data_IF_118944294400
#
_entry.id   IF_118944294400
#
_cell.length_a   1.000
_cell.length_b   1.000
_cell.length_c   1.000
_cell.angle_alpha   90.00
_cell.angle_beta   90.00
_cell.angle_gamma   90.00
#
_symmetry.space_group_name_H-M   'P 1'
#
loop_
_entity.id
_entity.type
_entity.pdbx_description
1 polymer ?
#
# COMPACT_ATOMS: atom_id res chain seq x y z
N UNK A 1 9.21 14.65 -25.13
CA UNK A 1 8.81 13.44 -24.75
C UNK A 1 9.06 12.60 -26.04
N UNK A 2 8.87 12.81 -27.12
CA UNK A 2 9.01 12.59 -28.52
C UNK A 2 10.87 12.12 -28.62
N UNK A 3 11.62 13.47 -28.24
CA UNK A 3 13.23 12.90 -28.30
C UNK A 3 13.30 11.89 -27.88
N UNK A 4 12.87 11.60 -26.05
CA UNK A 4 12.89 10.70 -25.65
C UNK A 4 12.97 9.26 -25.65
N UNK A 5 11.33 9.21 -26.61
CA UNK A 5 11.13 8.01 -27.26
C UNK A 5 11.65 7.57 -28.14
N UNK A 6 12.60 8.10 -28.93
CA UNK A 6 13.09 8.03 -30.51
C UNK A 6 14.42 7.87 -30.13
N UNK A 7 15.18 8.51 -29.33
CA UNK A 7 16.42 8.51 -29.34
C UNK A 7 17.05 8.10 -28.35
N UNK A 8 16.25 7.31 -27.40
CA UNK A 8 16.53 6.56 -26.20
C UNK A 8 15.64 5.18 -25.73
N UNK A 9 14.14 5.77 -25.52
CA UNK A 9 13.57 3.93 -25.11
C UNK A 9 13.55 3.17 -26.08
N UNK A 10 13.28 3.50 -27.64
CA UNK A 10 13.04 2.65 -28.72
C UNK A 10 14.23 1.80 -29.29
N UNK A 11 15.81 2.65 -29.11
CA UNK A 11 16.99 1.85 -29.31
C UNK A 11 17.40 1.61 -28.11
N UNK A 12 16.95 1.71 -26.93
CA UNK A 12 17.39 0.84 -25.68
C UNK A 12 16.79 -0.45 -25.82
N UNK A 13 15.61 -0.58 -26.10
CA UNK A 13 14.09 -1.67 -25.97
C UNK A 13 14.96 -2.65 -27.05
N UNK A 14 15.58 -2.21 -28.57
CA UNK A 14 15.81 -3.17 -29.52
C UNK A 14 17.21 -3.67 -29.25
N UNK A 15 18.20 -3.01 -28.66
CA UNK A 15 19.49 -3.63 -28.24
C UNK A 15 19.33 -4.32 -27.42
N UNK A 16 18.50 -4.23 -26.01
CA UNK A 16 17.75 -5.28 -25.44
C UNK A 16 16.88 -6.35 -25.47
N UNK A 17 16.45 -6.28 -26.64
CA UNK A 17 15.89 -7.67 -27.36
C UNK A 17 16.94 -8.41 -28.07
N UNK A 18 18.03 -7.58 -28.53
CA UNK A 18 18.84 -8.64 -29.56
C UNK A 18 19.91 -9.32 -28.35
N UNK A 19 19.75 -8.65 -27.58
CA UNK A 19 20.35 -8.82 -26.18
C UNK A 19 19.85 -10.57 -25.48
N UNK A 20 18.20 -11.38 -25.64
CA UNK A 20 17.41 -11.85 -25.89
C UNK A 20 17.13 -11.16 -23.97
N UNK A 21 17.24 -10.12 -23.66
CA UNK A 21 16.21 -9.46 -22.94
C UNK A 21 14.40 -9.25 -23.91
N UNK A 22 13.55 -9.34 -22.17
CA UNK A 22 12.20 -9.06 -23.53
C UNK A 22 11.64 -7.61 -23.30
N UNK A 23 12.69 -6.51 -22.69
CA UNK A 23 12.40 -5.30 -23.29
C UNK A 23 12.80 -4.32 -22.14
N UNK A 24 12.14 -2.87 -22.12
CA UNK A 24 12.99 -2.17 -20.93
C UNK A 24 11.84 -1.55 -19.94
N UNK A 25 12.16 -2.16 -18.62
CA UNK A 25 11.41 -1.45 -17.44
C UNK A 25 11.88 -0.31 -16.79
N UNK A 26 11.44 1.00 -16.94
CA UNK A 26 11.64 2.27 -16.09
C UNK A 26 11.24 2.42 -14.57
N UNK A 27 11.98 2.30 -13.64
CA UNK A 27 11.71 2.68 -12.75
C UNK A 27 11.62 4.78 -11.77
N UNK A 28 10.50 5.00 -12.01
CA UNK A 28 10.65 6.63 -11.54
C UNK A 28 10.53 6.85 -10.16
N UNK A 29 11.59 6.65 -9.45
CA UNK A 29 11.26 6.62 -8.01
C UNK A 29 11.40 8.16 -7.34
N UNK A 30 10.91 8.43 -6.15
CA UNK A 30 10.37 9.42 -5.17
C UNK A 30 9.48 10.49 -5.76
N UNK A 31 8.72 10.21 -6.49
CA UNK A 31 7.31 11.17 -7.24
C UNK A 31 6.95 10.95 -5.75
N UNK A 32 6.64 9.89 -5.08
CA UNK A 32 5.72 9.93 -3.75
C UNK A 32 6.19 11.43 -2.81
N UNK A 33 7.23 11.82 -3.03
CA UNK A 33 7.23 13.00 -2.22
C UNK A 33 7.71 14.60 -2.99
N UNK A 34 6.65 14.05 -4.06
CA UNK A 34 6.48 15.77 -4.68
C UNK A 34 5.17 16.38 -3.20
N UNK A 35 5.43 17.75 -3.39
CA UNK A 35 4.89 18.35 -2.30
C UNK A 35 3.64 18.16 -2.89
N UNK A 36 2.68 18.68 -2.06
CA UNK A 36 1.38 18.98 -1.73
C UNK A 36 1.32 20.36 -2.30
N UNK A 37 1.93 21.21 -3.25
CA UNK A 37 1.58 22.39 -2.98
C UNK A 37 0.49 23.12 -4.12
N UNK A 38 -0.37 24.29 -3.99
CA UNK A 38 -1.70 23.98 -4.84
C UNK A 38 -0.92 25.05 -5.65
N UNK A 39 -1.23 24.97 -6.68
CA UNK A 39 -1.53 25.65 -8.17
C UNK A 39 -2.34 26.82 -8.08
N UNK A 40 -1.97 27.68 -9.40
CA UNK A 40 -2.65 28.80 -9.36
C UNK A 40 -4.04 28.23 -9.95
N UNK A 41 -4.24 27.21 -10.84
CA UNK A 41 -5.44 26.58 -10.92
C UNK A 41 -6.00 25.54 -9.97
N UNK A 42 -5.86 26.03 -8.43
CA UNK A 42 -6.52 25.33 -7.06
C UNK A 42 -6.62 23.84 -7.19
N UNK A 43 -5.30 23.34 -8.02
CA UNK A 43 -5.10 22.00 -7.93
C UNK A 43 -3.84 21.90 -7.08
N UNK A 44 -4.16 20.59 -6.30
CA UNK A 44 -2.51 20.20 -5.69
C UNK A 44 -2.00 19.72 -6.80
N UNK A 45 -0.42 19.65 -6.24
CA UNK A 45 0.45 19.37 -7.82
C UNK A 45 0.39 18.04 -7.97
N UNK A 46 0.38 17.25 -6.69
CA UNK A 46 0.47 15.40 -7.28
C UNK A 46 -0.70 15.05 -8.28
N UNK A 47 -2.12 15.83 -8.18
CA UNK A 47 -3.13 16.10 -8.91
C UNK A 47 -2.81 16.24 -10.04
N UNK A 48 -2.30 17.45 -10.38
CA UNK A 48 -1.48 18.26 -11.85
C UNK A 48 -0.98 17.36 -12.55
N UNK A 49 0.42 16.88 -12.02
CA UNK A 49 1.06 15.70 -12.68
C UNK A 49 0.84 14.27 -12.90
N UNK A 50 0.05 13.86 -12.11
CA UNK A 50 -0.25 12.18 -12.29
C UNK A 50 -1.79 12.46 -12.90
N UNK A 51 -2.95 13.44 -13.29
CA UNK A 51 -4.30 13.30 -13.34
C UNK A 51 -4.41 13.92 -14.68
N UNK A 52 -4.36 15.55 -14.70
CA UNK A 52 -4.25 16.05 -15.55
C UNK A 52 -2.78 15.88 -16.84
N UNK A 53 -1.63 15.66 -16.40
CA UNK A 53 -0.34 15.50 -17.36
C UNK A 53 -0.23 13.91 -17.30
N UNK A 54 -0.92 13.42 -16.91
CA UNK A 54 -1.26 11.47 -16.91
C UNK A 54 -0.78 10.96 -17.87
N UNK A 55 -1.32 11.99 -19.16
CA UNK A 55 -1.43 11.17 -20.78
C UNK A 55 -0.18 11.29 -21.21
N UNK A 56 0.56 12.58 -20.43
CA UNK A 56 1.94 12.53 -21.01
C UNK A 56 2.83 11.55 -20.54
N UNK A 57 2.56 11.33 -18.66
CA UNK A 57 3.09 10.55 -18.41
C UNK A 57 3.03 8.62 -19.22
N UNK A 58 2.13 8.73 -19.51
CA UNK A 58 1.59 7.02 -19.62
C UNK A 58 1.99 6.91 -21.49
N UNK A 59 2.88 8.11 -22.35
CA UNK A 59 3.25 8.07 -23.40
C UNK A 59 4.74 7.77 -23.30
N UNK A 60 5.55 7.30 -22.66
CA UNK A 60 6.84 6.69 -22.60
C UNK A 60 6.73 5.42 -23.44
N UNK A 61 7.35 5.04 -24.70
CA UNK A 61 7.57 3.93 -25.32
C UNK A 61 8.30 2.83 -24.61
N UNK A 62 8.03 2.85 -23.39
CA UNK A 62 8.42 1.34 -22.25
C UNK A 62 7.79 1.53 -20.98
N UNK A 63 7.81 -0.16 -20.47
CA UNK A 63 6.89 -0.35 -19.49
C UNK A 63 7.78 0.85 -18.42
N UNK A 64 6.51 1.32 -17.67
CA UNK A 64 7.28 2.59 -16.38
C UNK A 64 6.68 1.94 -15.11
N UNK A 65 6.71 2.01 -14.39
CA UNK A 65 6.58 2.47 -12.76
C UNK A 65 6.89 3.70 -12.13
N UNK A 66 5.54 3.82 -11.46
CA UNK A 66 5.73 5.42 -11.45
C UNK A 66 5.59 4.94 -9.29
N UNK A 67 6.62 6.06 -8.96
CA UNK A 67 5.86 6.01 -7.36
C UNK A 67 4.45 7.44 -7.52
N UNK A 68 4.04 7.25 -6.69
CA UNK A 68 2.89 8.24 -6.82
C UNK A 68 2.81 8.68 -5.25
N UNK A 69 2.14 9.79 -4.90
CA UNK A 69 2.23 10.62 -3.51
C UNK A 69 0.67 9.57 -2.91
N UNK A 70 1.12 9.01 -1.87
CA UNK A 70 -0.09 8.32 -1.19
C UNK A 70 -1.39 8.98 -0.82
N UNK A 71 -1.66 10.41 -0.90
CA UNK A 71 -2.74 11.04 -0.93
C UNK A 71 -3.32 11.02 -2.41
N UNK A 72 -2.92 10.61 -3.15
CA UNK A 72 -3.73 10.63 -4.48
C UNK A 72 -4.72 9.20 -4.46
N UNK A 73 -4.24 8.13 -3.66
CA UNK A 73 -4.95 7.08 -3.38
C UNK A 73 -6.00 7.05 -2.24
N UNK A 74 -6.26 8.05 -1.49
CA UNK A 74 -6.98 8.94 -0.56
C UNK A 74 -8.11 9.43 -1.15
N UNK A 75 -7.49 10.31 -2.13
CA UNK A 75 -8.50 11.69 -2.84
C UNK A 75 -9.62 11.04 -3.94
N UNK A 76 -10.32 12.23 -4.01
CA UNK A 76 -11.28 11.58 -5.31
C UNK A 76 -10.60 11.88 -6.90
N UNK A 77 -9.24 11.75 -7.08
CA UNK A 77 -8.48 11.94 -8.08
C UNK A 77 -8.19 10.59 -8.11
N UNK A 78 -8.32 9.60 -7.41
CA UNK A 78 -7.94 8.16 -7.99
C UNK A 78 -8.74 7.48 -9.44
N UNK A 79 -10.31 7.85 -8.92
CA UNK A 79 -11.07 7.30 -10.31
C UNK A 79 -10.22 7.86 -11.43
N UNK A 80 -9.54 9.03 -11.34
CA UNK A 80 -9.11 9.61 -12.98
C UNK A 80 -8.00 9.17 -13.12
N UNK A 81 -7.54 8.70 -11.97
CA UNK A 81 -5.65 8.58 -12.04
C UNK A 81 -5.85 7.09 -12.70
N UNK A 82 -6.79 6.08 -12.17
CA UNK A 82 -6.91 4.61 -12.71
C UNK A 82 -7.29 5.01 -13.80
N UNK A 83 -8.20 5.91 -14.48
CA UNK A 83 -8.98 5.88 -16.03
C UNK A 83 -7.64 6.54 -16.71
N UNK A 84 -6.78 7.10 -16.55
CA UNK A 84 -5.53 7.49 -16.92
C UNK A 84 -4.67 6.50 -17.12
N UNK A 85 -4.26 5.89 -16.27
CA UNK A 85 -3.10 4.64 -16.41
C UNK A 85 -3.61 3.41 -16.86
N UNK A 86 -4.93 3.54 -17.07
CA UNK A 86 -5.63 1.68 -17.41
C UNK A 86 -5.33 0.97 -16.15
N UNK A 87 -5.00 1.03 -14.85
CA UNK A 87 -4.29 -0.05 -14.03
C UNK A 87 -4.67 0.77 -12.29
N UNK A 88 -5.05 0.29 -11.77
CA UNK A 88 -5.13 0.29 -10.31
C UNK A 88 -4.12 0.57 -9.38
N UNK A 89 -3.88 1.45 -8.87
CA UNK A 89 -1.98 2.03 -8.20
C UNK A 89 -1.82 0.39 -7.34
N UNK A 90 -0.92 0.27 -7.22
CA UNK A 90 -0.17 -0.81 -6.26
C UNK A 90 0.27 -0.48 -4.53
N UNK A 91 -0.44 -0.45 -3.84
CA UNK A 91 -0.13 -0.13 -2.63
C UNK A 91 0.69 -1.60 -2.01
N UNK A 92 2.37 -1.36 -1.86
CA UNK A 92 3.08 -1.95 -0.88
C UNK A 92 2.99 -2.45 0.48
N UNK A 93 2.56 -2.93 1.27
CA UNK A 93 2.56 -3.15 2.41
C UNK A 93 3.80 -3.30 3.42
N UNK A 94 3.84 -2.39 4.41
CA UNK A 94 5.06 -2.38 5.21
C UNK A 94 5.36 -3.28 5.72
N UNK A 95 4.03 -4.72 6.19
CA UNK A 95 4.50 -5.37 6.63
C UNK A 95 4.17 -6.74 5.57
N UNK A 96 5.32 -7.34 5.55
CA UNK A 96 4.31 -8.99 4.75
C UNK A 96 3.57 -10.17 5.48
N UNK A 97 2.47 -10.32 4.94
CA UNK A 97 1.47 -10.70 6.00
C UNK A 97 1.25 -12.44 5.26
N UNK A 98 1.99 -12.22 3.90
CA UNK A 98 1.88 -13.36 2.66
C UNK A 98 2.93 -13.30 2.03
N UNK A 99 3.54 -14.57 1.90
CA UNK A 99 4.50 -14.99 0.89
C UNK A 99 3.79 -14.82 -0.94
N UNK A 100 5.07 -14.83 -1.97
CA UNK A 100 4.23 -14.37 -3.17
C UNK A 100 3.74 -15.54 -3.47
N UNK A 101 4.01 -16.50 -3.39
CA UNK A 101 2.91 -17.59 -3.16
C UNK A 101 1.49 -17.95 -2.68
N UNK A 102 1.35 -16.81 -2.04
CA UNK A 102 -0.05 -16.78 -0.93
C UNK A 102 -0.14 -17.08 0.15
N UNK A 103 1.00 -18.45 0.49
CA UNK A 103 1.40 -19.15 2.07
C UNK A 103 1.46 -17.63 3.19
N UNK A 104 0.85 -17.86 4.23
CA UNK A 104 1.10 -17.26 5.31
C UNK A 104 2.29 -16.85 5.55
N UNK A 105 2.73 -15.76 6.12
CA UNK A 105 4.12 -15.31 6.29
C UNK A 105 4.34 -14.91 7.78
N UNK A 106 4.91 -16.14 8.67
CA UNK A 106 4.25 -15.63 10.08
C UNK A 106 4.81 -14.87 10.59
N UNK A 107 6.51 -14.45 10.51
CA UNK A 107 7.19 -13.33 11.04
C UNK A 107 6.51 -11.78 10.99
N UNK A 108 5.94 -11.94 9.56
CA UNK A 108 5.17 -10.37 9.54
C UNK A 108 3.77 -10.53 10.40
N UNK A 109 3.15 -11.68 10.29
CA UNK A 109 1.83 -11.49 11.56
C UNK A 109 2.28 -11.52 12.92
N UNK A 110 2.99 -12.01 12.92
CA UNK A 110 3.78 -12.14 15.00
C UNK A 110 4.43 -10.19 15.08
N UNK A 111 4.48 -9.99 14.17
CA UNK A 111 5.20 -8.46 14.40
C UNK A 111 4.08 -7.29 14.60
N UNK A 112 3.08 -7.59 13.40
CA UNK A 112 1.81 -7.14 13.89
C UNK A 112 1.04 -7.67 14.65
N UNK A 113 0.97 -8.64 15.74
CA UNK A 113 0.33 -8.93 16.35
C UNK A 113 1.10 -8.31 17.82
N UNK A 114 2.41 -8.40 17.81
CA UNK A 114 3.38 -7.44 19.20
C UNK A 114 2.78 -5.93 18.80
N UNK A 115 2.96 -5.27 17.74
CA UNK A 115 2.48 -3.50 17.88
C UNK A 115 1.36 -3.57 18.21
N UNK A 116 0.25 -4.46 18.53
CA UNK A 116 -1.19 -4.07 18.76
C UNK A 116 -1.20 -4.38 20.23
N UNK A 117 -0.12 -5.66 20.80
CA UNK A 117 -0.08 -5.93 22.14
C UNK A 117 0.57 -5.15 22.73
N UNK A 118 1.47 -4.50 22.25
CA UNK A 118 2.32 -3.31 22.98
C UNK A 118 2.06 -1.83 23.21
N UNK A 119 0.42 -1.68 22.26
CA UNK A 119 -0.30 0.06 22.50
C UNK A 119 -1.37 -0.62 23.34
N UNK A 120 -2.07 -1.86 23.46
CA UNK A 120 -2.67 -1.81 24.09
C UNK A 120 -2.56 -1.99 26.01
N UNK A 121 -1.07 -2.90 26.10
CA UNK A 121 -0.47 -2.96 27.66
C UNK A 121 0.97 -2.25 27.49
N UNK A 122 1.64 -0.98 27.32
CA UNK A 122 2.77 -0.43 27.20
C UNK A 122 3.20 -0.55 28.56
N UNK A 123 4.72 -1.09 28.62
CA UNK A 123 5.56 -1.38 29.28
C UNK A 123 5.57 -2.86 29.43
N UNK A 124 4.94 -3.70 29.00
CA UNK A 124 4.47 -5.08 29.60
C UNK A 124 5.66 -5.82 28.57
N UNK A 125 5.87 -7.04 29.09
CA UNK A 125 7.04 -7.93 28.38
C UNK A 125 6.01 -8.56 27.49
N UNK A 126 7.22 -8.99 26.15
CA UNK A 126 6.38 -9.60 24.73
C UNK A 126 5.71 -11.05 25.29
N UNK A 127 6.12 -11.76 26.40
CA UNK A 127 5.92 -13.28 26.66
C UNK A 127 4.36 -13.29 27.91
N UNK A 128 4.75 -11.93 28.78
CA UNK A 128 3.42 -11.87 29.47
C UNK A 128 2.17 -11.08 28.49
N UNK A 129 2.69 -10.25 27.68
CA UNK A 129 1.69 -10.11 26.37
C UNK A 129 0.94 -10.61 25.81
N UNK A 130 1.58 -11.86 25.52
CA UNK A 130 0.78 -13.02 25.17
C UNK A 130 -0.21 -13.42 25.97
N UNK A 131 -0.31 -13.81 27.53
CA UNK A 131 -1.28 -14.20 28.07
C UNK A 131 -2.33 -12.79 28.72
N UNK A 132 -2.14 -11.95 27.71
CA UNK A 132 -3.17 -10.62 28.08
C UNK A 132 -4.26 -10.34 26.33
N UNK A 133 -3.96 -11.62 25.53
CA UNK A 133 -4.82 -11.26 24.18
C UNK A 133 -6.30 -11.60 24.68
N UNK A 134 -6.35 -12.44 25.24
CA UNK A 134 -7.91 -12.42 25.77
C UNK A 134 -8.56 -11.37 26.75
N UNK A 135 -7.78 -10.82 26.87
CA UNK A 135 -8.11 -9.16 27.91
C UNK A 135 -8.85 -7.82 26.23
N UNK A 136 -8.27 -8.41 25.08
CA UNK A 136 -8.19 -7.42 24.17
C UNK A 136 -9.24 -8.31 23.10
N UNK A 137 -9.38 -9.47 23.29
CA UNK A 137 -9.50 -10.44 22.27
C UNK A 137 -10.44 -11.48 22.74
N UNK A 138 -11.36 -12.05 22.20
CA UNK A 138 -11.85 -13.11 22.46
C UNK A 138 -11.06 -14.65 22.40
N UNK A 139 -9.70 -14.80 21.83
CA UNK A 139 -9.26 -15.55 20.73
C UNK A 139 -8.05 -14.99 20.05
N UNK A 140 -6.95 -16.17 20.87
CA UNK A 140 -5.66 -15.68 20.17
C UNK A 140 -5.58 -15.59 18.59
N UNK A 141 -6.69 -16.68 17.90
CA UNK A 141 -7.08 -16.84 16.69
C UNK A 141 -7.76 -15.52 15.68
N UNK A 142 -8.52 -14.70 16.69
CA UNK A 142 -9.22 -13.33 16.55
C UNK A 142 -8.40 -12.04 15.97
N UNK A 143 -7.14 -12.34 17.00
CA UNK A 143 -6.27 -11.19 16.99
C UNK A 143 -5.26 -11.64 15.53
N UNK A 144 -5.03 -13.17 15.13
CA UNK A 144 -4.93 -13.20 14.25
C UNK A 144 -5.29 -13.21 12.94
N UNK A 145 -6.41 -13.02 13.01
CA UNK A 145 -7.48 -12.97 11.74
C UNK A 145 -7.38 -11.46 11.23
N UNK A 146 -7.61 -10.39 12.57
CA UNK A 146 -7.22 -9.24 12.19
C UNK A 146 -5.66 -8.83 11.40
N UNK A 147 -5.14 -9.53 12.31
CA UNK A 147 -3.94 -9.35 11.20
C UNK A 147 -3.44 -9.74 9.76
N UNK A 148 -4.19 -10.67 9.34
CA UNK A 148 -4.51 -11.36 8.20
C UNK A 148 -5.14 -10.33 7.38
N UNK A 149 -6.62 -10.03 7.80
CA UNK A 149 -7.08 -9.29 7.11
C UNK A 149 -6.38 -7.50 6.53
N UNK A 150 -6.10 -6.90 7.73
CA UNK A 150 -5.42 -6.09 7.17
C UNK A 150 -4.12 -5.76 6.46
N UNK A 151 -3.58 -7.38 5.39
CA UNK A 151 -3.10 -7.39 4.47
C UNK A 151 -1.53 -6.50 4.83
N UNK A 152 -1.44 -6.23 5.77
CA UNK A 152 -0.06 -5.86 6.36
C UNK A 152 0.25 -4.43 6.41
N UNK A 153 -1.03 -3.64 5.90
CA UNK A 153 -1.38 -2.31 6.10
C UNK A 153 -1.37 -1.66 7.49
N UNK A 154 -0.79 -0.90 8.07
CA UNK A 154 -0.88 -0.53 9.37
C UNK A 154 -1.93 0.74 9.83
N UNK A 155 -2.24 1.36 8.74
CA UNK A 155 -3.53 1.92 8.54
C UNK A 155 -4.94 1.15 8.32
N UNK A 156 -4.38 0.27 7.80
CA UNK A 156 -6.11 -0.75 7.74
C UNK A 156 -6.21 -1.62 8.87
N UNK A 157 -5.25 -1.95 9.34
CA UNK A 157 -4.97 -2.81 10.89
C UNK A 157 -5.68 -1.87 11.72
N UNK A 158 -5.26 -0.94 12.24
CA UNK A 158 -5.77 0.23 12.83
C UNK A 158 -6.91 0.87 13.12
N UNK A 159 -7.81 0.78 11.76
CA UNK A 159 -8.52 1.10 11.58
C UNK A 159 -9.58 -0.16 11.68
N UNK A 160 -9.37 -1.19 11.25
CA UNK A 160 -10.47 -2.09 11.59
C UNK A 160 -10.29 -2.45 12.93
N UNK A 161 -9.54 -2.10 13.90
CA UNK A 161 -9.33 -2.44 15.06
C UNK A 161 -10.23 -1.30 15.78
N UNK A 162 -9.91 -0.43 15.33
CA UNK A 162 -11.02 0.78 15.78
C UNK A 162 -12.48 0.86 15.22
N UNK A 163 -12.83 0.39 14.62
CA UNK A 163 -14.19 -0.17 14.19
C UNK A 163 -14.89 -1.35 14.84
N UNK A 164 -14.08 -2.04 15.76
CA UNK A 164 -14.34 -2.95 16.49
C UNK A 164 -14.65 -2.50 17.49
N UNK A 165 -13.81 -1.40 18.30
CA UNK A 165 -14.17 -0.97 19.09
C UNK A 165 -15.28 0.09 19.11
N UNK A 166 -15.79 0.65 18.28
CA UNK A 166 -16.88 1.17 18.57
C UNK A 166 -18.00 0.22 18.21
N UNK A 167 -18.00 -0.87 18.10
CA UNK A 167 -18.89 -1.67 17.74
C UNK A 167 -19.46 -2.72 19.49
N UNK A 168 -18.11 -2.82 19.63
CA UNK A 168 -18.30 -3.13 21.10
C UNK A 168 -16.99 -2.94 21.78
N UNK A 169 -17.41 -3.55 23.48
CA UNK A 169 -16.36 -3.34 24.46
C UNK A 169 -15.38 -4.37 24.26
N UNK A 170 -13.94 -4.49 24.63
CA UNK A 170 -13.38 -5.75 24.77
C UNK A 170 -13.74 -6.84 25.57
N UNK A 171 -13.30 -8.24 25.29
CA UNK A 171 -12.95 -8.63 24.25
C UNK A 171 -13.77 -8.70 22.97
N UNK A 172 -12.51 -7.99 22.14
CA UNK A 172 -13.22 -8.05 20.58
C UNK A 172 -13.59 -9.33 20.12
N UNK A 173 -14.67 -10.17 19.44
CA UNK A 173 -15.66 -11.28 19.04
C UNK A 173 -14.84 -10.89 17.38
N UNK A 174 -14.88 -12.95 17.33
CA UNK A 174 -14.41 -13.38 16.12
C UNK A 174 -15.47 -12.83 15.03
N UNK A 175 -17.09 -13.17 15.39
CA UNK A 175 -17.96 -11.93 14.84
C UNK A 175 -18.15 -10.54 14.48
N UNK A 176 -17.79 -9.91 15.58
CA UNK A 176 -17.34 -8.27 15.32
C UNK A 176 -16.36 -7.73 14.22
N UNK A 177 -15.31 -8.82 14.18
CA UNK A 177 -14.27 -8.39 13.20
C UNK A 177 -14.57 -8.78 11.98
N UNK A 178 -15.18 -9.79 11.50
CA UNK A 178 -16.00 -10.37 10.35
C UNK A 178 -16.47 -9.66 10.08
N UNK A 179 -17.57 -8.13 10.89
CA UNK A 179 -18.73 -7.28 10.26
C UNK A 179 -17.78 -5.66 10.01
N UNK A 180 -16.51 -5.80 10.26
CA UNK A 180 -16.23 -4.26 9.79
C UNK A 180 -14.98 -4.27 8.50
#
# INVERSE_FOLDING_TARGET
LESINQELLIPATEKLKKRGKTGLVVIIDNLDRVDNAVKPNGQYQPEYLFVERGEQLNKLKCHVVYTIPLVLIFSNALGRLTNRFGVDPKVLPMVAVKKRNGVDYPAGITLLKEMIMKRAFPGVSGEESQNLITKIFDSPETLERLCKVSGGHLRNLLMLLFRCLQMEDTPISRKCLETV
#
